data_IF_678731422198
#
_entry.id   IF_678731422198
#
_cell.length_a   1.000
_cell.length_b   1.000
_cell.length_c   1.000
_cell.angle_alpha   90.00
_cell.angle_beta   90.00
_cell.angle_gamma   90.00
#
_symmetry.space_group_name_H-M   'P 1'
#
loop_
_entity.id
_entity.type
_entity.pdbx_description
1 polymer ?
#
# COMPACT_ATOMS: atom_id res chain seq x y z
N UNK A 1 -12.50 -1.99 -16.71
CA UNK A 1 -12.82 -0.59 -15.94
C UNK A 1 -12.45 0.51 -16.04
N UNK A 2 -12.67 1.74 -15.91
CA UNK A 2 -11.80 2.67 -15.71
C UNK A 2 -10.67 2.95 -14.65
N UNK A 3 -11.02 2.21 -13.73
CA UNK A 3 -9.88 2.19 -12.81
C UNK A 3 -8.61 1.93 -13.31
N UNK A 4 -8.87 0.35 -14.08
CA UNK A 4 -7.74 -0.18 -14.34
C UNK A 4 -7.30 0.33 -15.73
N UNK A 5 -7.99 1.23 -16.96
CA UNK A 5 -7.29 2.05 -17.90
C UNK A 5 -6.23 3.33 -17.03
N UNK A 6 -7.01 4.12 -16.20
CA UNK A 6 -6.26 4.59 -15.20
C UNK A 6 -4.54 4.34 -14.64
N UNK A 7 -5.30 3.24 -13.99
CA UNK A 7 -3.64 2.63 -13.54
C UNK A 7 -2.71 2.08 -14.54
N UNK A 8 -2.75 1.41 -15.73
CA UNK A 8 -2.08 0.94 -16.38
C UNK A 8 -1.73 2.22 -17.17
N UNK A 9 -2.30 3.21 -17.50
CA UNK A 9 -1.43 4.36 -17.47
C UNK A 9 -0.68 5.36 -17.18
N UNK A 10 -1.11 5.03 -15.45
CA UNK A 10 -0.20 5.81 -14.92
C UNK A 10 1.60 4.73 -14.10
N UNK A 11 1.25 3.06 -14.88
CA UNK A 11 2.47 2.52 -15.00
C UNK A 11 3.12 2.70 -15.82
N UNK A 12 2.55 2.72 -17.10
CA UNK A 12 3.20 3.02 -18.44
C UNK A 12 4.47 4.84 -18.06
N UNK A 13 3.27 5.69 -17.90
CA UNK A 13 3.99 6.84 -17.39
C UNK A 13 5.07 6.97 -16.21
N UNK A 14 5.23 5.94 -15.29
CA UNK A 14 6.22 5.63 -14.12
C UNK A 14 7.28 4.78 -14.62
N UNK A 15 7.52 3.79 -15.25
CA UNK A 15 7.67 3.01 -16.04
C UNK A 15 8.66 4.32 -16.92
N UNK A 16 7.94 4.70 -17.94
CA UNK A 16 8.43 5.57 -18.96
C UNK A 16 9.92 6.26 -18.09
N UNK A 17 9.80 6.66 -17.25
CA UNK A 17 10.21 8.03 -16.42
C UNK A 17 11.46 7.26 -15.77
N UNK A 18 11.57 6.08 -15.57
CA UNK A 18 12.85 4.60 -15.30
C UNK A 18 12.55 4.21 -13.49
N UNK A 19 11.33 4.21 -13.44
CA UNK A 19 10.60 3.75 -12.52
C UNK A 19 10.80 2.18 -12.65
N UNK A 20 11.55 1.45 -11.25
CA UNK A 20 11.77 -0.08 -11.41
C UNK A 20 10.39 -0.65 -10.41
N UNK A 21 10.24 -0.28 -9.66
CA UNK A 21 9.05 -0.27 -8.26
C UNK A 21 8.13 1.14 -8.55
N UNK A 22 6.47 0.44 -8.88
CA UNK A 22 5.51 1.45 -8.97
C UNK A 22 4.73 0.72 -8.12
N UNK A 23 4.52 1.95 -6.76
CA UNK A 23 3.40 1.57 -6.21
C UNK A 23 2.11 2.62 -6.40
N UNK A 24 0.86 1.97 -6.25
CA UNK A 24 -0.23 2.49 -6.41
C UNK A 24 -1.59 2.30 -5.17
N UNK A 25 -1.92 2.81 -5.05
CA UNK A 25 -2.61 3.40 -3.92
C UNK A 25 -3.70 1.80 -3.67
N UNK A 26 -4.46 1.87 -2.58
CA UNK A 26 -4.79 0.65 -1.62
C UNK A 26 -6.27 0.73 -2.60
N UNK A 27 -7.29 0.11 -2.50
CA UNK A 27 -8.72 -0.64 -3.68
C UNK A 27 -8.57 0.60 -4.81
N UNK A 28 -7.18 0.32 -5.47
CA UNK A 28 -6.80 0.57 -7.16
C UNK A 28 -8.39 0.25 -8.01
N UNK A 29 -8.50 -1.45 -7.63
CA UNK A 29 -9.14 -1.93 -8.36
C UNK A 29 -10.70 -1.34 -8.28
N UNK A 30 -11.21 -1.04 -7.06
CA UNK A 30 -12.47 -0.49 -6.87
C UNK A 30 -12.22 0.31 -5.62
N UNK A 31 -13.09 1.72 -5.44
CA UNK A 31 -12.92 2.51 -4.28
C UNK A 31 -13.84 1.79 -3.08
N UNK A 32 -13.57 2.09 -1.96
CA UNK A 32 -14.41 1.62 -0.82
C UNK A 32 -15.94 1.87 -1.02
N UNK A 33 -16.63 2.87 -2.02
CA UNK A 33 -17.34 4.03 -2.40
C UNK A 33 -18.27 3.37 -3.30
N UNK A 34 -18.09 2.50 -3.95
CA UNK A 34 -18.64 1.79 -5.28
C UNK A 34 -18.87 0.86 -5.07
N UNK A 35 -19.74 0.86 -4.05
CA UNK A 35 -20.85 -0.43 -4.20
C UNK A 35 -20.25 -1.47 -3.04
N UNK A 36 -20.84 -2.73 -3.11
CA UNK A 36 -20.31 -3.60 -2.54
C UNK A 36 -18.89 -4.80 -3.16
N UNK A 37 -17.95 -4.85 -2.45
CA UNK A 37 -16.61 -5.12 -2.39
C UNK A 37 -16.57 -6.18 -3.10
N UNK A 38 -17.69 -7.18 -2.82
CA UNK A 38 -17.28 -8.39 -3.32
C UNK A 38 -18.28 -8.56 -4.64
N UNK A 39 -18.85 -7.61 -5.11
CA UNK A 39 -19.65 -7.54 -6.10
C UNK A 39 -18.56 -7.53 -7.71
N UNK A 40 -17.55 -6.90 -7.27
CA UNK A 40 -16.51 -6.21 -8.15
C UNK A 40 -15.34 -7.17 -7.70
N UNK A 41 -14.89 -8.14 -7.05
CA UNK A 41 -13.82 -8.68 -6.60
C UNK A 41 -13.17 -9.50 -7.30
N UNK A 42 -11.71 -9.68 -7.52
CA UNK A 42 -11.00 -10.35 -8.85
C UNK A 42 -10.05 -11.32 -8.29
N UNK A 43 -10.03 -12.60 -8.49
CA UNK A 43 -8.93 -13.40 -7.83
C UNK A 43 -7.58 -13.01 -8.75
N UNK A 44 -6.10 -12.92 -8.17
CA UNK A 44 -5.39 -12.64 -8.62
C UNK A 44 -4.96 -13.26 -9.99
N UNK A 45 -5.77 -14.27 -10.82
CA UNK A 45 -5.92 -14.92 -12.14
C UNK A 45 -7.01 -13.88 -13.32
N UNK A 46 -7.52 -13.09 -12.34
CA UNK A 46 -8.68 -11.84 -12.69
C UNK A 46 -8.43 -11.30 -13.95
N UNK A 47 -8.90 -10.38 -14.65
CA UNK A 47 -8.76 -9.39 -15.96
C UNK A 47 -8.07 -8.13 -15.18
N UNK A 48 -7.82 -7.52 -13.78
CA UNK A 48 -7.59 -6.65 -13.57
C UNK A 48 -5.58 -7.06 -12.86
N UNK A 49 -5.48 -8.25 -12.15
CA UNK A 49 -3.96 -8.67 -12.17
C UNK A 49 -3.43 -9.28 -12.90
N UNK A 50 -4.47 -10.22 -14.50
CA UNK A 50 -3.28 -10.17 -15.17
C UNK A 50 -2.92 -8.99 -16.28
N UNK A 51 -3.85 -7.74 -16.65
CA UNK A 51 -3.42 -6.78 -17.13
C UNK A 51 -2.28 -5.38 -16.33
N UNK A 52 -2.43 -6.12 -15.54
CA UNK A 52 -0.89 -5.49 -14.57
C UNK A 52 0.15 -6.16 -14.80
N UNK A 53 -0.17 -7.65 -14.69
CA UNK A 53 1.19 -8.21 -14.39
C UNK A 53 1.69 -8.54 -15.87
N UNK A 54 0.75 -8.49 -17.41
CA UNK A 54 1.07 -8.04 -18.36
C UNK A 54 2.60 -7.59 -19.04
N UNK A 55 1.57 -5.85 -17.90
CA UNK A 55 1.94 -4.60 -18.44
C UNK A 55 3.58 -4.73 -17.76
N UNK A 56 3.68 -5.15 -16.44
CA UNK A 56 4.71 -4.78 -15.48
C UNK A 56 5.74 -6.23 -16.33
N UNK A 57 5.59 -7.21 -16.90
CA UNK A 57 5.67 -7.96 -17.75
C UNK A 57 7.03 -6.97 -18.69
N UNK A 58 5.93 -6.48 -19.77
CA UNK A 58 6.16 -5.71 -20.91
C UNK A 58 7.08 -4.83 -20.79
N UNK A 59 6.98 -4.27 -19.50
CA UNK A 59 8.27 -2.91 -19.38
C UNK A 59 9.07 -3.16 -18.21
N UNK A 60 9.55 -4.39 -17.79
CA UNK A 60 10.61 -5.21 -16.82
C UNK A 60 10.72 -4.24 -15.66
N UNK A 61 9.24 -4.16 -15.22
CA UNK A 61 9.42 -3.21 -13.66
C UNK A 61 8.47 -4.11 -12.83
N UNK A 62 8.31 -3.77 -10.92
CA UNK A 62 7.69 -4.18 -10.26
C UNK A 62 6.55 -3.54 -9.99
N UNK A 63 5.14 -4.23 -9.94
CA UNK A 63 3.80 -3.18 -9.75
C UNK A 63 3.46 -3.73 -8.16
N UNK A 64 3.25 -2.57 -7.60
CA UNK A 64 2.32 -3.36 -6.18
C UNK A 64 0.97 -2.22 -6.39
N UNK A 65 0.05 -2.88 -6.81
CA UNK A 65 -1.16 -2.13 -6.68
C UNK A 65 -2.24 -2.95 -5.58
N UNK A 66 -3.42 -1.91 -5.25
CA UNK A 66 -4.56 -2.21 -4.48
C UNK A 66 -5.49 -3.17 -4.85
N UNK A 67 -5.87 -4.06 -4.54
CA UNK A 67 -7.53 -4.72 -5.06
C UNK A 67 -8.31 -5.97 -3.86
N UNK A 68 -9.28 -6.17 -3.96
CA UNK A 68 -10.38 -6.58 -3.83
C UNK A 68 -10.07 -8.33 -4.14
N UNK A 69 -9.96 -9.73 -3.53
CA UNK A 69 -9.79 -10.49 -3.67
C UNK A 69 -11.10 -11.47 -2.99
N UNK A 70 -11.62 -12.13 -3.58
CA UNK A 70 -12.96 -12.77 -3.16
C UNK A 70 -12.37 -13.98 -2.06
N UNK A 71 -13.05 -13.56 -1.00
CA UNK A 71 -12.24 -14.69 0.78
C UNK A 71 -13.75 -15.49 0.91
N UNK A 72 -14.30 -15.46 2.26
CA UNK A 72 -15.07 -16.71 2.41
C UNK A 72 -16.79 -15.76 2.98
N UNK A 73 -17.18 -16.99 2.87
CA UNK A 73 -18.41 -16.64 3.32
C UNK A 73 -19.23 -16.52 5.10
N UNK A 74 -19.84 -15.69 5.49
CA UNK A 74 -20.23 -15.99 6.72
C UNK A 74 -21.76 -15.41 7.09
N UNK A 75 -22.28 -16.19 7.89
CA UNK A 75 -23.86 -15.84 8.87
C UNK A 75 -23.35 -14.83 9.29
N UNK A 76 -24.44 -13.37 9.55
CA UNK A 76 -24.60 -12.66 10.51
C UNK A 76 -25.85 -12.17 10.45
N UNK A 77 -26.41 -12.08 11.88
CA UNK A 77 -27.85 -11.80 12.07
C UNK A 77 -28.68 -12.01 10.62
N UNK A 78 -28.73 -13.44 10.37
CA UNK A 78 -29.53 -14.12 9.48
C UNK A 78 -29.07 -13.64 7.98
N UNK A 79 -28.20 -13.11 7.92
CA UNK A 79 -27.56 -12.62 6.29
C UNK A 79 -26.19 -13.29 6.30
N UNK A 80 -26.58 -13.36 4.63
CA UNK A 80 -25.12 -13.94 4.15
C UNK A 80 -24.28 -13.08 3.80
N UNK A 81 -22.96 -12.95 4.14
CA UNK A 81 -21.96 -11.74 4.19
C UNK A 81 -20.77 -12.60 3.45
N UNK A 82 -20.53 -11.99 2.07
CA UNK A 82 -19.84 -12.37 0.77
C UNK A 82 -18.31 -11.77 1.49
N UNK A 83 -17.50 -11.97 2.30
CA UNK A 83 -16.19 -11.31 2.54
C UNK A 83 -15.43 -11.14 1.21
N UNK A 84 -14.28 -10.03 1.56
CA UNK A 84 -12.75 -9.76 0.59
C UNK A 84 -11.85 -9.97 0.74
N UNK A 85 -10.65 -10.24 0.60
CA UNK A 85 -9.38 -10.02 1.79
C UNK A 85 -8.91 -8.32 0.53
N UNK A 86 -8.63 -8.00 1.30
CA UNK A 86 -7.58 -6.30 0.95
C UNK A 86 -6.68 -6.98 0.86
N UNK A 87 -6.36 -6.83 -1.02
CA UNK A 87 -5.16 -7.05 -1.51
C UNK A 87 -4.28 -6.68 -1.99
N UNK A 88 -2.83 -5.60 -1.53
CA UNK A 88 -1.67 -5.35 -2.23
C UNK A 88 -0.99 -6.77 -3.35
N UNK A 89 -1.93 -6.54 -4.50
CA UNK A 89 -0.93 -7.32 -5.53
C UNK A 89 0.55 -6.94 -5.68
N UNK A 90 1.04 -8.03 -6.23
CA UNK A 90 2.78 -7.52 -6.30
C UNK A 90 2.16 -8.40 -7.42
N UNK A 91 3.05 -8.07 -9.07
CA UNK A 91 2.87 -8.35 -9.92
C UNK A 91 4.31 -7.45 -10.73
N UNK A 92 5.27 -8.69 -11.61
CA UNK A 92 6.43 -7.99 -12.67
C UNK A 92 7.55 -9.27 -12.92
N UNK A 93 8.36 -8.98 -13.66
CA UNK A 93 9.16 -10.63 -14.15
C UNK A 93 9.36 -11.40 -12.87
N UNK A 94 8.30 -12.55 -13.21
CA UNK A 94 8.88 -13.96 -12.49
C UNK A 94 7.39 -14.15 -11.11
N UNK A 95 7.33 -12.50 -10.74
CA UNK A 95 6.60 -12.48 -9.91
C UNK A 95 4.91 -12.65 -9.78
N UNK A 96 4.33 -13.15 -9.56
CA UNK A 96 2.63 -12.77 -9.40
C UNK A 96 2.28 -13.38 -7.84
N UNK A 97 2.07 -12.45 -6.63
CA UNK A 97 1.44 -12.71 -5.83
C UNK A 97 0.50 -11.79 -4.99
N UNK A 98 0.08 -11.54 -3.80
CA UNK A 98 -0.59 -10.84 -2.92
C UNK A 98 -0.01 -10.77 -1.56
N UNK A 99 -0.46 -9.12 -0.90
CA UNK A 99 -0.47 -9.17 0.75
C UNK A 99 -1.71 -8.83 0.88
N UNK A 100 -2.35 -10.08 1.65
CA UNK A 100 -3.42 -9.65 2.14
C UNK A 100 -3.23 -8.85 3.29
N UNK A 101 -3.86 -7.47 3.71
CA UNK A 101 -4.22 -6.41 4.99
C UNK A 101 -4.38 -7.29 6.14
N UNK A 102 -3.27 -7.38 7.11
CA UNK A 102 -3.52 -8.07 8.36
C UNK A 102 -4.21 -7.33 9.27
N UNK A 103 -4.09 -6.25 9.21
CA UNK A 103 -5.30 -5.11 10.35
C UNK A 103 -6.18 -4.53 9.63
N UNK A 104 -7.52 -5.19 9.65
CA UNK A 104 -8.91 -4.53 9.17
C UNK A 104 -8.62 -2.89 10.07
N UNK A 105 -9.45 -1.95 9.70
CA UNK A 105 -9.93 -0.64 9.91
C UNK A 105 -11.16 -0.86 10.74
N UNK A 106 -11.01 -1.17 11.72
CA UNK A 106 -11.60 -1.14 13.28
C UNK A 106 -12.14 -0.41 14.04
N UNK A 107 -11.91 1.22 13.76
CA UNK A 107 -12.09 2.02 14.51
C UNK A 107 -12.55 3.33 13.58
N UNK A 108 -13.08 4.23 14.57
CA UNK A 108 -13.64 5.92 14.00
C UNK A 108 -15.01 5.37 13.50
N UNK A 109 -15.80 4.58 14.49
CA UNK A 109 -17.38 3.99 14.01
C UNK A 109 -17.29 3.59 12.72
N UNK A 110 -16.23 2.85 12.13
CA UNK A 110 -16.28 1.70 10.66
C UNK A 110 -15.39 0.61 11.20
N UNK A 111 -15.81 -0.53 10.56
CA UNK A 111 -15.66 -1.74 10.78
C UNK A 111 -15.40 -2.38 9.39
N UNK A 112 -14.15 -2.49 8.70
CA UNK A 112 -13.90 -2.86 7.83
C UNK A 112 -13.92 -4.36 7.92
N UNK A 113 -13.92 -5.04 8.97
CA UNK A 113 -13.82 -6.48 9.42
C UNK A 113 -15.26 -7.42 9.11
N UNK A 114 -16.05 -6.10 8.88
CA UNK A 114 -17.14 -6.64 8.61
C UNK A 114 -17.61 -7.15 7.28
N UNK A 115 -16.91 -7.26 6.58
CA UNK A 115 -16.82 -7.31 4.44
C UNK A 115 -15.63 -7.58 4.40
N UNK A 116 -14.48 -7.62 4.82
CA UNK A 116 -13.42 -8.12 4.49
C UNK A 116 -12.80 -8.80 6.13
N UNK A 117 -12.17 -9.87 5.50
CA UNK A 117 -11.17 -10.91 6.00
C UNK A 117 -9.59 -10.50 6.55
N UNK A 118 -9.30 -10.13 7.40
CA UNK A 118 -7.89 -10.00 7.94
C UNK A 118 -7.25 -11.25 7.69
N UNK A 119 -5.87 -10.88 7.08
CA UNK A 119 -4.43 -12.02 6.69
C UNK A 119 -4.23 -12.02 7.48
N UNK A 120 -3.17 -12.95 7.35
CA UNK A 120 -2.13 -13.58 8.64
C UNK A 120 -0.71 -13.26 8.45
N UNK A 121 -0.28 -13.46 6.95
CA UNK A 121 0.75 -13.60 6.76
C UNK A 121 1.87 -12.20 6.37
N UNK A 122 2.98 -11.96 7.04
CA UNK A 122 3.56 -11.35 6.66
C UNK A 122 4.23 -11.55 4.72
N UNK A 123 4.64 -10.47 4.22
CA UNK A 123 5.01 -10.66 2.80
C UNK A 123 5.92 -9.68 2.30
N UNK A 124 7.34 -10.39 2.02
CA UNK A 124 8.52 -9.97 1.46
C UNK A 124 8.63 -10.52 0.00
N UNK A 125 9.16 -9.37 -1.05
CA UNK A 125 9.78 -9.93 -2.21
C UNK A 125 11.09 -9.18 -3.08
N UNK A 126 11.51 -9.43 -3.46
CA UNK A 126 12.42 -9.00 -4.25
C UNK A 126 12.25 -8.27 -5.39
N UNK A 127 12.80 -6.71 -5.51
CA UNK A 127 13.14 -6.06 -6.46
C UNK A 127 14.70 -5.50 -6.80
N UNK A 128 15.02 -5.95 -7.82
CA UNK A 128 16.18 -6.34 -8.34
C UNK A 128 17.43 -6.34 -6.93
N UNK A 129 18.11 -5.50 -6.64
CA UNK A 129 18.93 -6.16 -5.07
C UNK A 129 18.33 -5.85 -3.81
N UNK A 130 16.99 -5.23 -3.64
CA UNK A 130 16.25 -4.75 -3.04
C UNK A 130 15.26 -6.01 -2.36
N UNK A 131 14.93 -6.71 -1.23
CA UNK A 131 13.91 -7.05 -0.10
C UNK A 131 12.81 -5.42 -0.03
N UNK A 132 11.61 -6.45 -0.51
CA UNK A 132 10.83 -5.19 -0.25
C UNK A 132 9.84 -5.81 0.29
N UNK A 133 9.76 -5.06 1.80
CA UNK A 133 8.44 -5.45 2.22
C UNK A 133 6.96 -4.93 1.57
N UNK A 134 5.54 -5.41 2.51
CA UNK A 134 4.59 -4.77 1.89
C UNK A 134 3.74 -4.73 3.36
N UNK A 135 2.89 -3.63 3.06
CA UNK A 135 1.67 -3.08 4.27
C UNK A 135 1.10 -2.53 3.75
N UNK A 136 -0.56 -2.50 4.29
CA UNK A 136 -1.66 -1.55 3.81
C UNK A 136 -2.20 -0.60 4.74
N UNK A 137 -1.99 -0.03 4.61
CA UNK A 137 -2.82 1.74 5.20
C UNK A 137 -2.70 1.52 6.47
N UNK A 138 -4.26 0.98 7.42
CA UNK A 138 -4.14 0.55 8.73
C UNK A 138 -2.97 -0.14 9.23
N UNK A 139 -2.17 -1.05 8.92
CA UNK A 139 -1.40 -1.58 9.20
C UNK A 139 -0.50 -0.34 9.26
N UNK A 140 -0.06 0.92 9.23
CA UNK A 140 0.61 1.99 9.84
C UNK A 140 0.81 2.19 11.08
N UNK A 141 -0.34 1.34 11.73
CA UNK A 141 -0.10 1.58 12.99
C UNK A 141 -0.20 0.56 14.02
N UNK A 142 0.97 -0.18 13.45
CA UNK A 142 1.10 -1.43 14.46
C UNK A 142 2.82 -1.59 13.75
N UNK A 143 3.83 -0.85 14.98
CA UNK A 143 5.12 -0.59 14.42
C UNK A 143 5.64 -2.17 14.40
N UNK A 144 5.11 -3.49 15.38
CA UNK A 144 6.07 -4.54 15.27
C UNK A 144 6.01 -5.46 13.80
N UNK A 145 4.44 -4.69 12.96
CA UNK A 145 4.45 -5.51 11.58
C UNK A 145 5.78 -4.87 11.38
N UNK A 146 5.93 -3.65 10.85
CA UNK A 146 7.37 -2.91 10.41
C UNK A 146 8.93 -3.68 10.81
N UNK A 147 9.02 -3.67 12.02
CA UNK A 147 9.92 -4.56 12.36
C UNK A 147 10.13 -5.63 12.05
N UNK A 148 9.46 -6.48 12.12
CA UNK A 148 9.74 -7.94 11.69
C UNK A 148 9.90 -8.37 10.26
N UNK A 149 9.07 -7.49 9.60
CA UNK A 149 9.41 -7.11 7.90
C UNK A 149 11.02 -6.97 8.01
N UNK A 150 11.48 -5.74 8.38
CA UNK A 150 12.67 -5.49 8.72
C UNK A 150 14.00 -6.15 8.98
N UNK A 151 13.14 -7.01 10.23
CA UNK A 151 14.28 -8.10 10.55
C UNK A 151 14.52 -9.65 9.59
N UNK A 152 13.64 -9.72 8.48
CA UNK A 152 13.60 -10.37 7.69
C UNK A 152 14.37 -10.06 6.11
N UNK A 153 14.87 -8.93 6.77
CA UNK A 153 15.39 -8.33 5.83
C UNK A 153 15.37 -7.09 4.48
N UNK A 154 13.51 -6.83 5.02
CA UNK A 154 13.09 -5.65 4.01
C UNK A 154 14.05 -4.54 4.56
N UNK A 155 14.29 -3.49 3.24
CA UNK A 155 15.47 -2.30 3.15
C UNK A 155 14.23 -1.42 2.80
N UNK A 156 13.10 -1.78 2.29
CA UNK A 156 12.20 -0.66 1.69
C UNK A 156 10.97 -1.55 2.18
N UNK A 157 9.41 -0.39 2.31
CA UNK A 157 8.41 -1.40 3.05
C UNK A 157 7.34 -0.35 2.36
N UNK A 158 6.74 -0.93 1.56
CA UNK A 158 5.60 -0.33 0.68
C UNK A 158 3.83 -0.25 1.29
N UNK A 159 3.35 0.82 0.88
CA UNK A 159 1.92 0.29 2.04
C UNK A 159 1.42 1.54 1.08
N UNK A 160 0.21 0.99 0.23
CA UNK A 160 -0.54 1.33 -0.62
C UNK A 160 -1.83 1.63 0.39
N UNK A 161 -2.18 2.58 0.36
CA UNK A 161 -3.47 3.42 1.46
C UNK A 161 -4.73 3.79 0.85
N UNK A 162 -5.84 4.00 1.64
CA UNK A 162 -6.83 4.97 1.22
C UNK A 162 -7.04 5.26 2.60
N UNK A 163 -6.19 6.69 3.09
CA UNK A 163 -6.56 7.50 4.40
C UNK A 163 -7.90 8.11 4.54
N UNK A 164 -8.45 8.21 5.47
CA UNK A 164 -9.71 9.09 5.63
C UNK A 164 -8.95 10.39 5.92
N UNK A 165 -10.19 11.42 5.71
CA UNK A 165 -9.69 12.67 6.11
C UNK A 165 -10.33 13.45 7.28
N UNK A 166 -9.81 14.53 7.39
CA UNK A 166 -10.36 15.12 8.86
C UNK A 166 -9.67 15.36 9.58
N UNK A 167 -9.75 15.88 11.11
CA UNK A 167 -8.60 17.24 12.12
C UNK A 167 -8.11 16.26 12.33
N UNK A 168 -6.66 16.39 12.19
CA UNK A 168 -5.28 15.73 12.50
C UNK A 168 -5.34 14.50 11.64
N UNK A 169 -5.54 14.15 10.47
CA UNK A 169 -5.52 13.14 10.11
C UNK A 169 -4.30 13.06 9.05
N UNK A 170 -3.99 14.37 8.45
CA UNK A 170 -2.95 14.39 7.77
C UNK A 170 -1.82 14.25 8.53
N UNK A 171 -1.52 15.25 10.21
CA UNK A 171 -0.21 14.53 10.80
C UNK A 171 -0.14 13.78 11.30
N UNK A 172 -1.24 12.50 11.89
CA UNK A 172 -1.01 11.70 11.76
C UNK A 172 -0.24 10.49 10.71
N UNK A 173 -1.00 10.91 9.46
CA UNK A 173 -0.35 10.13 8.29
C UNK A 173 1.52 10.57 8.16
N UNK A 174 1.58 12.22 8.47
CA UNK A 174 3.22 12.44 8.31
C UNK A 174 3.69 11.96 9.26
N UNK A 175 3.37 11.61 10.91
CA UNK A 175 3.72 11.52 12.01
C UNK A 175 3.78 9.83 11.73
N UNK A 176 3.42 9.13 11.38
CA UNK A 176 3.39 7.43 10.96
C UNK A 176 4.08 7.00 10.53
N UNK A 177 4.57 7.30 8.66
CA UNK A 177 5.18 7.33 7.86
C UNK A 177 6.44 7.71 8.04
N UNK A 178 6.68 8.41 9.00
CA UNK A 178 8.52 8.91 9.52
C UNK A 178 8.43 8.10 10.61
N UNK A 179 7.85 7.73 11.36
CA UNK A 179 8.16 6.68 12.93
C UNK A 179 8.39 5.12 12.27
N UNK A 180 7.31 4.77 11.53
CA UNK A 180 7.82 3.24 10.66
C UNK A 180 9.01 3.34 9.86
N UNK A 181 9.33 4.11 9.52
CA UNK A 181 10.72 4.08 8.87
C UNK A 181 11.72 4.46 9.93
N UNK A 182 11.63 5.02 11.02
CA UNK A 182 12.84 4.68 12.08
C UNK A 182 12.59 3.44 12.64
N UNK A 183 11.66 3.08 13.45
CA UNK A 183 11.65 1.83 13.78
C UNK A 183 11.71 0.65 13.00
N UNK A 184 12.26 0.58 12.07
CA UNK A 184 12.42 -0.26 10.51
C UNK A 184 13.73 -0.44 10.20
N UNK A 185 14.12 1.18 10.44
CA UNK A 185 15.47 1.54 9.53
C UNK A 185 15.06 1.22 8.03
N UNK A 186 13.98 1.04 7.80
CA UNK A 186 13.82 1.03 5.88
C UNK A 186 13.20 2.10 5.34
N UNK A 187 13.30 2.00 4.26
CA UNK A 187 12.41 3.22 3.32
C UNK A 187 10.92 2.86 3.41
N UNK A 188 10.09 4.00 3.57
CA UNK A 188 8.50 3.79 3.85
C UNK A 188 8.57 4.60 2.25
N UNK A 189 7.15 3.60 1.11
CA UNK A 189 7.00 3.83 -0.04
C UNK A 189 5.43 3.96 0.06
N UNK A 190 4.62 5.37 0.71
CA UNK A 190 3.44 4.96 0.74
C UNK A 190 2.90 5.87 0.16
N UNK A 191 1.70 4.83 -1.45
CA UNK A 191 0.80 5.39 -2.00
C UNK A 191 -0.68 5.90 -1.89
N UNK A 192 -0.43 7.18 -0.96
CA UNK A 192 -2.42 7.34 -1.12
C UNK A 192 -3.07 7.51 -1.96
N UNK A 193 -4.21 7.10 -1.89
CA UNK A 193 -5.35 7.56 -2.94
C UNK A 193 -5.45 8.98 -2.85
N UNK A 194 -5.46 9.63 -4.06
CA UNK A 194 -5.67 11.32 -4.15
C UNK A 194 -6.93 11.53 -3.34
N UNK A 195 -7.41 13.01 -2.93
CA UNK A 195 -8.93 13.35 -2.00
C UNK A 195 -9.75 13.81 -2.94
N UNK A 196 -11.10 12.82 -3.25
CA UNK A 196 -11.92 13.22 -3.73
C UNK A 196 -12.38 14.93 -3.73
N UNK A 197 -12.27 15.52 -4.75
CA UNK A 197 -12.10 16.94 -5.06
C UNK A 197 -11.21 17.67 -4.61
N UNK A 198 -10.14 17.11 -4.48
CA UNK A 198 -8.51 17.60 -4.33
C UNK A 198 -8.57 19.11 -2.83
N UNK A 199 -7.66 19.58 -3.45
CA UNK A 199 -7.38 20.92 -2.03
C UNK A 199 -8.61 22.08 -1.85
N UNK A 200 -10.17 21.52 -2.49
CA UNK A 200 -11.10 22.19 -1.73
C UNK A 200 -11.54 21.34 -0.88
N UNK A 201 -11.39 20.26 -0.67
CA UNK A 201 -11.98 19.19 0.42
C UNK A 201 -10.82 18.78 1.60
N UNK A 202 -9.69 19.49 1.11
CA UNK A 202 -8.49 19.34 2.25
C UNK A 202 -8.98 19.16 3.70
N UNK A 203 -8.46 18.45 4.66
CA UNK A 203 -9.19 18.46 5.98
C UNK A 203 -10.53 18.64 6.19
N UNK A 204 -11.51 18.35 5.12
CA UNK A 204 -12.91 17.88 5.82
C UNK A 204 -13.18 16.63 5.95
N UNK A 205 -14.02 15.88 6.84
CA UNK A 205 -14.35 14.56 7.59
C UNK A 205 -14.46 13.98 6.72
N UNK A 206 -13.92 12.79 5.69
CA UNK A 206 -14.12 11.92 4.96
C UNK A 206 -13.81 10.36 5.60
N UNK A 207 -14.44 9.44 5.01
CA UNK A 207 -14.38 8.04 5.00
C UNK A 207 -13.08 7.51 4.19
N UNK A 208 -12.41 6.24 4.19
CA UNK A 208 -11.14 5.98 3.72
C UNK A 208 -11.33 5.99 2.19
N UNK A 209 -11.34 7.08 1.76
CA UNK A 209 -11.40 7.35 0.01
C UNK A 209 -10.25 8.34 -0.27
N UNK A 210 -9.08 8.81 0.59
CA UNK A 210 -7.98 9.15 0.40
C UNK A 210 -7.61 10.74 0.88
N UNK A 211 -6.22 11.00 1.12
CA UNK A 211 -6.10 12.44 1.37
C UNK A 211 -5.28 12.91 0.55
N UNK A 212 -4.21 11.85 -0.66
CA UNK A 212 -3.40 12.35 -0.89
C UNK A 212 -2.40 11.92 -0.69
N UNK A 213 -1.32 12.83 -0.87
CA UNK A 213 -0.11 12.81 0.85
C UNK A 213 0.47 11.85 0.18
N UNK A 214 0.48 11.39 -1.17
CA UNK A 214 1.56 10.03 -1.15
C UNK A 214 2.78 10.40 -0.82
N UNK A 215 3.86 9.55 -0.41
CA UNK A 215 5.48 9.99 0.68
C UNK A 215 6.07 8.86 0.50
N UNK A 216 7.26 9.29 0.02
CA UNK A 216 8.39 8.50 0.66
C UNK A 216 9.11 8.79 1.83
N UNK A 217 9.73 8.19 2.37
CA UNK A 217 10.23 8.57 3.78
C UNK A 217 11.71 7.76 3.74
N UNK A 218 12.97 8.65 4.14
CA UNK A 218 14.35 7.37 4.35
C UNK A 218 14.65 6.65 5.21
N UNK A 219 15.03 6.04 5.65
CA UNK A 219 15.39 5.11 6.85
C UNK A 219 15.68 5.72 7.99
N UNK A 220 16.22 7.53 7.76
CA UNK A 220 16.55 8.26 8.62
C UNK A 220 15.32 9.35 9.35
N UNK A 221 13.95 8.74 8.84
CA UNK A 221 12.30 9.60 9.22
C UNK A 221 12.84 10.33 8.19
N UNK A 222 13.13 11.43 7.47
CA UNK A 222 13.16 12.29 6.38
C UNK A 222 12.14 12.01 5.47
N UNK A 223 11.47 12.44 5.01
CA UNK A 223 10.53 13.00 4.12
C UNK A 223 11.30 13.23 2.68
N UNK A 224 11.59 12.37 1.95
CA UNK A 224 12.08 12.79 0.75
C UNK A 224 11.64 13.34 -0.31
N UNK A 225 9.71 12.75 -0.02
CA UNK A 225 9.17 13.61 -0.81
C UNK A 225 7.58 13.45 -1.36
N UNK A 226 7.07 13.93 -0.95
CA UNK A 226 5.80 14.42 -0.68
C UNK A 226 4.77 14.85 -1.61
N UNK A 227 3.77 14.72 -2.22
CA UNK A 227 2.35 15.22 -2.89
C UNK A 227 1.49 15.78 -2.02
N UNK A 228 0.31 16.49 -3.19
CA UNK A 228 -0.80 17.39 -2.26
C UNK A 228 -1.80 16.63 -2.17
N UNK A 229 -2.82 17.09 -2.32
CA UNK A 229 -4.34 16.44 -1.91
C UNK A 229 -4.42 15.98 -3.57
N UNK A 230 -4.41 16.47 -4.81
CA UNK A 230 -4.33 16.19 -5.87
C UNK A 230 -3.91 14.53 -6.43
N UNK A 231 -3.91 14.16 -7.33
CA UNK A 231 -3.16 13.35 -8.16
C UNK A 231 -1.75 13.72 -8.99
N UNK A 232 -1.17 12.87 -8.23
CA UNK A 232 0.13 13.09 -8.55
C UNK A 232 1.01 11.48 -8.62
N UNK A 233 2.42 11.68 -9.28
CA UNK A 233 3.27 10.24 -9.41
C UNK A 233 4.69 11.45 -8.69
N UNK A 234 5.12 10.45 -7.45
CA UNK A 234 6.35 10.49 -6.62
C UNK A 234 7.34 10.07 -7.31
N UNK A 235 8.60 10.36 -7.60
CA UNK A 235 9.78 9.45 -8.04
C UNK A 235 10.67 9.95 -6.90
N UNK A 236 11.54 9.02 -6.65
CA UNK A 236 12.40 9.00 -5.58
C UNK A 236 13.55 7.82 -5.70
N UNK A 237 14.88 8.09 -5.47
CA UNK A 237 16.12 6.98 -6.22
C UNK A 237 15.78 6.33 -4.50
N UNK A 238 16.26 4.87 -4.52
CA UNK A 238 16.47 4.52 -3.55
C UNK A 238 18.04 4.01 -2.79
N UNK A 239 18.48 4.21 -2.00
CA UNK A 239 19.98 3.38 -1.98
C UNK A 239 19.84 2.40 -0.81
N UNK A 240 20.65 1.52 -1.07
CA UNK A 240 20.25 0.21 0.05
C UNK A 240 21.63 0.37 1.05
N UNK A 241 22.89 1.28 0.62
CA UNK A 241 23.81 1.84 1.56
C UNK A 241 23.15 2.62 2.64
N UNK A 242 22.61 3.56 2.40
CA UNK A 242 21.44 4.51 3.27
C UNK A 242 20.94 3.29 4.63
N UNK A 243 20.39 2.52 4.29
CA UNK A 243 20.03 1.47 5.26
C UNK A 243 20.71 0.84 5.66
N UNK A 244 21.95 0.38 5.28
CA UNK A 244 22.79 -0.30 6.25
C UNK A 244 23.48 0.47 7.17
N UNK A 245 23.99 2.02 6.41
CA UNK A 245 24.20 3.29 7.29
C UNK A 245 23.43 3.12 8.85
N UNK A 246 22.44 3.40 8.32
CA UNK A 246 21.29 3.50 9.54
C UNK A 246 21.25 2.15 10.37
N UNK A 247 21.04 1.11 10.07
CA UNK A 247 21.37 0.32 10.94
C UNK A 247 22.08 -0.11 11.70
N UNK A 248 23.43 0.37 11.10
CA UNK A 248 25.02 0.36 11.78
C UNK A 248 24.32 1.64 13.06
N UNK A 249 24.07 2.44 12.74
CA UNK A 249 24.14 4.17 13.17
C UNK A 249 22.86 3.76 14.94
N UNK A 250 21.75 3.64 14.08
CA UNK A 250 20.16 3.55 15.02
C UNK A 250 19.70 1.56 14.79
N UNK A 251 20.56 1.10 15.52
CA UNK A 251 20.63 -0.70 16.05
C UNK A 251 19.08 -0.92 16.44
N UNK A 252 17.95 -0.70 16.00
CA UNK A 252 16.63 -1.34 16.40
C UNK A 252 16.27 -2.24 16.10
N UNK A 253 16.77 -2.88 14.91
CA UNK A 253 16.04 -4.03 14.14
C UNK A 253 16.70 -5.11 14.46
N UNK A 254 16.53 -6.01 15.02
CA UNK A 254 17.46 -7.72 15.16
C UNK A 254 17.18 -8.18 13.88
N UNK A 255 18.06 -8.67 13.42
CA UNK A 255 18.00 -9.84 12.15
C UNK A 255 17.27 -11.05 12.66
N UNK A 256 16.69 -11.54 12.11
CA UNK A 256 16.19 -12.73 12.03
C UNK A 256 17.23 -14.27 12.13
N UNK A 257 17.08 -15.45 12.99
CA UNK A 257 18.51 -15.78 13.05
C UNK A 257 18.05 -17.00 11.79
#
# INVERSE_FOLDING_TARGET
>A
TENQEIALAKIREAAGNGARLIVLPEATSQNFRSGRLDEQAQSLEGPFATAIQALAEELEVTVVAGMFCPADTVERDGKTINRVSNTALIAGPGVLGGYDKIHTYDAFDYRESDTVLAGESLVAFDVDDLVVGAATCYDIRFPEQFKELASQGAQLIVVPTSWADGPGKLEQWRLLTAARALDSTSYIVAAGQSRPGGDAEAGNPSGPTGIGHSTIVDPNGVRVAEAGYEDDILYAEIDPNEVAKTRRTLPVVTPAD
#
